data_IF_045379356543
#
_entry.id   IF_045379356543
#
_cell.length_a   1.000
_cell.length_b   1.000
_cell.length_c   1.000
_cell.angle_alpha   90.00
_cell.angle_beta   90.00
_cell.angle_gamma   90.00
#
_symmetry.space_group_name_H-M   'P 1'
#
loop_
_entity.id
_entity.type
_entity.pdbx_description
1 polymer ?
#
# COMPACT_ATOMS: atom_id res chain seq x y z
N UNK A 1 11.40 -21.70 8.36
CA UNK A 1 11.35 -20.42 8.56
C UNK A 1 10.50 -19.90 9.74
N UNK A 2 11.61 -19.09 10.40
CA UNK A 2 11.07 -18.21 11.38
C UNK A 2 9.92 -17.20 10.81
N UNK A 3 8.98 -16.91 12.18
CA UNK A 3 7.91 -16.29 11.67
C UNK A 3 8.33 -14.89 11.30
N UNK A 4 9.28 -14.11 11.47
CA UNK A 4 9.84 -13.04 10.92
C UNK A 4 10.00 -13.73 8.92
N UNK A 5 10.77 -14.50 8.92
CA UNK A 5 11.24 -14.66 7.53
C UNK A 5 9.83 -14.98 6.64
N UNK A 6 8.72 -15.84 7.62
CA UNK A 6 7.27 -15.96 6.74
C UNK A 6 6.55 -14.43 6.43
N UNK A 7 6.80 -13.42 7.21
CA UNK A 7 6.45 -12.25 7.25
C UNK A 7 6.91 -11.21 5.75
N UNK A 8 8.57 -11.64 6.06
CA UNK A 8 9.28 -10.69 5.26
C UNK A 8 9.13 -11.20 3.96
N UNK A 9 8.95 -13.13 3.84
CA UNK A 9 8.64 -13.72 2.59
C UNK A 9 7.23 -12.82 1.72
N UNK A 10 5.92 -12.79 2.77
CA UNK A 10 5.26 -12.01 2.08
C UNK A 10 4.73 -11.13 1.60
N UNK A 11 5.25 -9.87 2.71
CA UNK A 11 5.54 -8.77 2.10
C UNK A 11 6.87 -8.27 0.85
N UNK A 12 6.99 -8.65 0.79
CA UNK A 12 7.57 -9.39 -0.85
C UNK A 12 6.80 -9.26 -1.86
N UNK A 13 6.37 -10.53 -1.58
CA UNK A 13 5.14 -11.13 -2.78
C UNK A 13 3.94 -9.79 -3.06
N UNK A 14 3.72 -9.56 -1.90
CA UNK A 14 2.77 -7.97 -1.83
C UNK A 14 3.14 -7.26 -2.43
N UNK A 15 4.67 -6.44 -2.46
CA UNK A 15 5.42 -5.55 -3.43
C UNK A 15 5.29 -6.05 -5.02
N UNK A 16 5.46 -7.15 -5.18
CA UNK A 16 6.10 -7.64 -6.50
C UNK A 16 4.54 -7.66 -7.08
N UNK A 17 3.94 -8.38 -6.83
CA UNK A 17 2.54 -7.68 -6.90
C UNK A 17 1.90 -6.36 -7.35
N UNK A 18 2.48 -6.04 -6.74
CA UNK A 18 1.82 -4.27 -6.77
C UNK A 18 3.00 -3.08 -7.80
N UNK A 19 3.95 -3.78 -7.57
CA UNK A 19 5.00 -3.22 -9.00
C UNK A 19 4.03 -3.88 -10.57
N UNK A 20 4.14 -5.21 -10.22
CA UNK A 20 3.53 -5.54 -11.72
C UNK A 20 2.13 -4.79 -12.18
N UNK A 21 1.27 -4.56 -11.28
CA UNK A 21 0.21 -3.54 -11.28
C UNK A 21 0.41 -2.53 -11.64
N UNK A 22 1.29 -1.43 -11.40
CA UNK A 22 1.95 -0.37 -11.72
C UNK A 22 2.58 -0.24 -13.07
N UNK A 23 3.21 -1.47 -13.03
CA UNK A 23 3.74 -1.50 -14.95
C UNK A 23 2.39 -1.48 -15.78
N UNK A 24 1.65 -2.65 -15.41
CA UNK A 24 0.64 -2.69 -16.36
C UNK A 24 -0.58 -1.60 -16.45
N UNK A 25 -0.40 -0.31 -15.28
CA UNK A 25 -1.16 1.00 -15.34
C UNK A 25 -0.57 1.67 -16.13
N UNK A 26 1.38 1.70 -16.04
CA UNK A 26 1.92 2.88 -17.51
C UNK A 26 1.32 2.47 -18.80
N UNK A 27 1.41 1.26 -18.79
CA UNK A 27 1.11 0.08 -20.30
C UNK A 27 0.16 0.70 -21.26
N UNK A 28 -0.79 0.63 -20.43
CA UNK A 28 -2.65 0.77 -20.37
C UNK A 28 -3.02 1.91 -20.78
N UNK A 29 -2.60 3.08 -19.79
CA UNK A 29 -2.25 4.39 -20.27
C UNK A 29 -1.95 5.26 -21.26
N UNK A 30 -0.41 4.54 -21.50
CA UNK A 30 0.09 4.66 -23.17
C UNK A 30 -0.81 4.36 -24.13
N UNK A 31 -1.53 3.11 -24.09
CA UNK A 31 -2.40 2.92 -24.79
C UNK A 31 -3.64 3.57 -24.77
N UNK A 32 -4.09 4.76 -24.05
CA UNK A 32 -5.82 5.36 -24.09
C UNK A 32 -6.06 4.66 -23.22
N UNK A 33 -6.23 3.73 -22.32
CA UNK A 33 -6.87 2.85 -21.53
C UNK A 33 -6.88 3.25 -20.14
N UNK A 34 -7.60 4.96 -19.82
CA UNK A 34 -7.35 5.41 -19.06
C UNK A 34 -8.34 4.70 -17.64
N UNK A 35 -9.22 4.18 -17.97
CA UNK A 35 -9.91 3.69 -16.67
C UNK A 35 -9.48 2.41 -16.47
N UNK A 36 -8.79 1.60 -17.21
CA UNK A 36 -8.59 -0.09 -16.94
C UNK A 36 -6.60 0.75 -16.33
N UNK A 37 -6.57 1.60 -16.89
CA UNK A 37 -4.85 2.01 -15.87
C UNK A 37 -5.58 2.98 -15.01
N UNK A 38 -6.28 3.01 -14.59
CA UNK A 38 -6.93 3.52 -13.01
C UNK A 38 -7.08 2.75 -12.12
N UNK A 39 -7.83 1.66 -12.53
CA UNK A 39 -7.66 -0.22 -11.34
C UNK A 39 -6.92 -0.38 -11.21
N UNK A 40 -5.48 -0.57 -12.52
CA UNK A 40 -4.18 -0.74 -12.19
C UNK A 40 -3.39 -0.07 -10.97
N UNK A 41 -3.81 1.26 -10.80
CA UNK A 41 -3.63 2.16 -10.12
C UNK A 41 -3.73 2.28 -8.63
N UNK A 42 -4.97 1.72 -8.56
CA UNK A 42 -6.08 1.54 -7.48
C UNK A 42 -5.22 -0.23 -6.90
N UNK A 43 -5.63 -0.92 -7.39
CA UNK A 43 -4.47 -2.17 -6.64
C UNK A 43 -3.11 -2.28 -6.47
N UNK A 44 -2.29 -1.49 -7.03
CA UNK A 44 -1.13 -1.27 -7.17
C UNK A 44 -1.06 -0.54 -5.58
N UNK A 45 -1.67 0.34 -5.24
CA UNK A 45 -1.69 1.24 -4.03
C UNK A 45 -2.02 0.53 -3.07
N UNK A 46 -3.63 -1.01 -3.01
CA UNK A 46 -4.06 -1.68 -2.39
C UNK A 46 -2.72 -2.88 -1.94
N UNK A 47 -2.50 -3.20 -2.84
CA UNK A 47 -1.04 -4.16 -3.08
C UNK A 47 0.39 -3.91 -1.56
N UNK A 48 0.61 -1.96 -2.03
CA UNK A 48 1.78 -1.76 -0.90
C UNK A 48 1.04 -1.65 0.36
N UNK A 49 -0.18 -1.04 0.60
CA UNK A 49 -1.28 -1.06 1.92
C UNK A 49 -0.80 -2.74 2.54
N UNK A 50 -1.11 -3.62 1.90
CA UNK A 50 -1.13 -4.88 2.43
C UNK A 50 0.02 -5.39 2.73
N UNK A 51 1.03 -4.98 1.70
CA UNK A 51 2.66 -5.46 1.87
C UNK A 51 2.82 -4.93 3.41
N UNK A 52 2.67 -3.48 3.51
CA UNK A 52 2.66 -2.69 4.82
C UNK A 52 2.41 -3.50 6.17
N UNK A 53 1.17 -3.45 5.94
CA UNK A 53 0.59 -4.62 7.05
C UNK A 53 1.06 -5.51 7.50
N UNK A 54 1.25 -6.41 6.50
CA UNK A 54 2.11 -7.75 6.37
C UNK A 54 3.50 -7.96 7.45
N UNK A 55 3.74 -6.21 7.05
CA UNK A 55 5.45 -6.50 7.34
C UNK A 55 5.60 -5.95 8.95
N UNK A 56 4.23 -5.54 9.04
CA UNK A 56 4.29 -4.92 10.81
C UNK A 56 3.09 -5.70 11.62
N UNK A 57 3.40 -7.14 10.42
CA UNK A 57 2.03 -8.34 11.14
C UNK A 57 0.62 -8.14 11.50
N UNK A 58 0.46 -6.80 11.04
CA UNK A 58 -1.28 -6.45 11.45
C UNK A 58 -2.09 -7.45 10.74
N UNK A 59 -3.01 -7.89 11.48
CA UNK A 59 -3.96 -9.01 10.30
C UNK A 59 -4.95 -7.86 9.39
N UNK A 60 -5.41 -8.06 8.63
CA UNK A 60 -6.47 -7.18 7.66
C UNK A 60 -7.27 -8.63 6.79
N UNK A 61 -8.07 -7.69 6.75
CA UNK A 61 -9.56 -8.96 5.69
C UNK A 61 -8.48 -8.82 4.63
N UNK A 62 -9.21 -9.69 3.93
CA UNK A 62 -9.08 -9.46 2.21
C UNK A 62 -10.35 -8.83 1.76
N UNK A 63 -10.42 -7.10 1.50
CA UNK A 63 -11.18 -6.39 1.12
C UNK A 63 -10.35 -5.93 0.06
N UNK A 64 -11.51 -4.84 -0.76
CA UNK A 64 -11.19 -4.14 -1.72
C UNK A 64 -11.10 -2.88 -1.62
N UNK A 65 -11.07 -2.72 0.03
CA UNK A 65 -11.43 -0.77 0.52
C UNK A 65 -10.25 -0.21 0.93
N UNK A 66 -9.34 0.38 0.14
CA UNK A 66 -8.43 1.52 0.64
C UNK A 66 -8.17 2.15 1.64
N UNK A 67 -9.53 2.89 1.86
CA UNK A 67 -9.91 3.54 3.38
C UNK A 67 -9.68 2.43 4.81
N UNK A 68 -10.23 1.59 4.26
CA UNK A 68 -10.31 0.29 5.66
C UNK A 68 -8.91 -0.14 5.76
N UNK A 69 -7.81 -0.44 4.47
CA UNK A 69 -6.34 -0.52 4.75
C UNK A 69 -5.50 0.62 5.44
N UNK A 70 -5.95 1.66 4.81
CA UNK A 70 -5.06 2.68 5.37
C UNK A 70 -5.21 3.14 6.67
N UNK A 71 -6.65 3.03 7.47
CA UNK A 71 -7.07 3.36 8.72
C UNK A 71 -6.33 2.53 9.49
N UNK A 72 -5.99 1.40 9.29
CA UNK A 72 -5.10 0.27 9.94
C UNK A 72 -3.72 0.66 10.06
N UNK A 73 -3.26 1.29 8.43
CA UNK A 73 -1.79 1.92 8.40
C UNK A 73 -1.66 2.75 9.27
N UNK A 74 -2.42 4.05 9.30
CA UNK A 74 -2.14 5.21 10.14
C UNK A 74 -2.02 4.70 11.59
N UNK A 75 -2.56 3.56 11.85
CA UNK A 75 -2.94 3.36 13.35
C UNK A 75 -1.26 2.50 13.77
N UNK A 76 -0.54 2.35 12.80
CA UNK A 76 0.97 2.07 13.44
C UNK A 76 1.88 2.94 13.09
N UNK A 77 1.60 4.06 12.31
CA UNK A 77 2.43 5.14 12.28
C UNK A 77 3.05 6.04 13.41
N UNK A 78 4.09 6.14 14.01
CA UNK A 78 4.25 7.17 15.20
C UNK A 78 3.68 8.22 15.00
N UNK A 79 2.62 8.68 15.75
CA UNK A 79 2.12 10.02 15.59
C UNK A 79 3.89 11.04 16.31
N UNK A 80 4.55 11.48 15.06
CA UNK A 80 5.49 12.39 15.39
C UNK A 80 4.35 13.41 16.41
N UNK A 81 5.42 13.84 17.17
CA UNK A 81 4.50 15.19 18.29
C UNK A 81 4.59 16.13 16.75
N UNK A 82 3.46 16.69 16.79
CA UNK A 82 3.20 17.51 16.42
C UNK A 82 3.89 19.13 16.30
N UNK A 83 5.08 19.65 15.67
CA UNK A 83 5.45 20.50 15.64
C UNK A 83 4.70 21.59 15.64
N UNK A 84 4.63 22.54 16.95
CA UNK A 84 3.52 23.69 17.14
C UNK A 84 3.68 24.55 15.14
N UNK A 85 2.60 24.93 14.64
CA UNK A 85 2.75 25.75 13.74
C UNK A 85 3.00 26.65 14.26
N UNK A 86 4.47 27.42 14.31
CA UNK A 86 5.16 28.80 14.18
C UNK A 86 4.11 29.21 13.33
N UNK A 87 3.10 30.37 13.81
CA UNK A 87 2.93 31.29 12.62
C UNK A 87 4.05 32.33 12.58
N UNK A 88 4.44 32.26 11.76
CA UNK A 88 5.63 33.70 11.16
C UNK A 88 4.63 34.47 11.07
N UNK A 89 5.61 35.86 11.48
CA UNK A 89 4.75 37.12 11.73
C UNK A 89 3.79 38.12 10.35
#
# INVERSE_FOLDING_TARGET
MNPNELLARETRAWLAKAFDDLKSARVLANAGLEGTALYHCQQSAEKRLKAFLTWHNQPFRKTHNLKELGNLAIGLIPRSRRRPRTRMP
#
